data_IF_300715282987
#
_entry.id   IF_300715282987
#
_cell.length_a   1.000
_cell.length_b   1.000
_cell.length_c   1.000
_cell.angle_alpha   90.00
_cell.angle_beta   90.00
_cell.angle_gamma   90.00
#
_symmetry.space_group_name_H-M   'P 1'
#
loop_
_entity.id
_entity.type
_entity.pdbx_description
1 polymer ?
#
# COMPACT_ATOMS: atom_id res chain seq x y z
N UNK A 1 18.66 -19.42 3.29
CA UNK A 1 17.27 -19.23 2.92
C UNK A 1 16.78 -20.32 2.07
N UNK A 2 15.66 -21.42 2.76
CA UNK A 2 15.32 -22.91 2.06
C UNK A 2 14.00 -22.00 1.19
N UNK A 3 14.15 -22.58 -0.21
CA UNK A 3 12.68 -22.29 -1.07
C UNK A 3 12.22 -23.41 -1.26
N UNK A 4 10.63 -23.62 -0.84
CA UNK A 4 9.46 -24.67 -1.78
C UNK A 4 10.04 -25.10 -3.21
N UNK A 5 9.92 -26.36 -3.86
CA UNK A 5 9.92 -26.77 -4.91
C UNK A 5 9.54 -25.70 -6.23
N UNK A 6 8.23 -25.55 -5.97
CA UNK A 6 7.42 -24.36 -6.80
C UNK A 6 7.91 -23.10 -6.77
N UNK A 7 8.83 -22.41 -6.33
CA UNK A 7 9.50 -21.61 -6.27
C UNK A 7 10.47 -20.80 -7.50
N UNK A 8 10.35 -20.34 -8.43
CA UNK A 8 11.32 -20.14 -9.49
C UNK A 8 12.43 -19.93 -9.51
N UNK A 9 13.75 -20.39 -9.93
CA UNK A 9 15.03 -19.75 -9.66
C UNK A 9 15.38 -18.29 -10.05
N UNK A 10 14.16 -17.32 -10.59
CA UNK A 10 14.52 -15.69 -10.84
C UNK A 10 13.75 -15.45 -9.38
N UNK A 11 12.53 -16.20 -8.37
CA UNK A 11 11.88 -15.86 -7.74
C UNK A 11 13.11 -15.98 -6.51
N UNK A 12 13.35 -16.99 -6.53
CA UNK A 12 14.57 -17.64 -5.60
C UNK A 12 15.89 -16.32 -5.23
N UNK A 13 16.22 -15.81 -6.38
CA UNK A 13 17.35 -15.15 -7.10
C UNK A 13 16.89 -13.74 -6.18
N UNK A 14 15.42 -13.12 -6.59
CA UNK A 14 15.10 -11.95 -6.01
C UNK A 14 15.30 -12.07 -4.39
N UNK A 15 14.43 -13.13 -3.83
CA UNK A 15 14.32 -12.98 -2.69
C UNK A 15 15.41 -12.71 -1.45
N UNK A 16 16.32 -13.38 -2.23
CA UNK A 16 18.06 -13.40 -1.49
C UNK A 16 18.11 -12.50 -1.81
N UNK A 17 18.51 -11.76 -3.06
CA UNK A 17 19.06 -10.48 -3.01
C UNK A 17 18.04 -9.29 -2.15
N UNK A 18 17.08 -9.57 -1.98
CA UNK A 18 16.07 -8.52 -1.33
C UNK A 18 16.31 -8.57 0.52
N UNK A 19 16.41 -9.97 0.71
CA UNK A 19 16.90 -9.97 1.84
C UNK A 19 18.54 -10.25 2.41
N UNK A 20 19.53 -9.80 1.69
CA UNK A 20 20.81 -9.56 1.94
C UNK A 20 20.86 -8.67 3.49
N UNK A 21 21.73 -9.29 4.18
CA UNK A 21 22.01 -9.01 5.36
C UNK A 21 22.80 -7.72 5.63
N UNK A 22 23.24 -7.46 4.64
CA UNK A 22 24.07 -6.04 4.35
C UNK A 22 23.58 -5.30 4.00
N UNK A 23 23.08 -4.15 4.65
CA UNK A 23 22.09 -3.37 3.75
C UNK A 23 22.77 -2.64 2.69
N UNK A 24 23.57 -2.32 2.69
CA UNK A 24 24.96 -1.66 1.55
C UNK A 24 24.65 -2.91 0.45
N UNK A 25 24.71 -4.33 0.26
CA UNK A 25 24.18 -5.18 -1.08
C UNK A 25 23.07 -5.14 -1.23
N UNK A 26 22.38 -5.08 -0.31
CA UNK A 26 20.83 -5.72 -0.63
C UNK A 26 20.13 -5.00 -1.72
N UNK A 27 19.81 -5.61 -2.55
CA UNK A 27 18.88 -4.87 -3.67
C UNK A 27 18.10 -3.96 -3.92
N UNK A 28 18.24 -2.94 -4.32
CA UNK A 28 17.35 -1.89 -4.30
C UNK A 28 18.20 -0.72 -3.75
N UNK A 29 19.64 -0.96 -2.98
CA UNK A 29 20.17 0.01 -1.77
C UNK A 29 20.49 0.83 -2.58
N UNK A 30 21.14 1.13 -4.15
CA UNK A 30 21.33 2.02 -5.26
C UNK A 30 20.07 2.35 -5.83
N UNK A 31 18.53 2.14 -5.38
CA UNK A 31 17.85 3.02 -5.85
C UNK A 31 16.95 1.80 -6.67
N UNK A 32 15.65 2.34 -6.63
CA UNK A 32 14.87 1.61 -7.65
C UNK A 32 15.11 0.50 -8.87
N UNK A 33 16.11 1.16 -9.73
CA UNK A 33 16.16 0.44 -11.22
C UNK A 33 17.10 -0.71 -10.84
N UNK A 34 17.65 -1.12 -9.90
CA UNK A 34 17.90 -2.37 -9.68
C UNK A 34 16.98 -3.40 -9.67
N UNK A 35 16.10 -2.90 -8.55
CA UNK A 35 14.71 -4.13 -8.93
C UNK A 35 14.04 -3.95 -9.87
N UNK A 36 14.08 -2.85 -10.87
CA UNK A 36 13.28 -2.90 -11.74
C UNK A 36 13.89 -4.07 -12.95
N UNK A 37 15.49 -3.73 -12.98
CA UNK A 37 15.98 -4.84 -13.74
C UNK A 37 15.90 -6.11 -13.27
N UNK A 38 16.03 -6.50 -12.58
CA UNK A 38 15.78 -8.19 -11.84
C UNK A 38 15.11 -8.95 -12.73
N UNK A 39 15.71 -9.54 -13.36
CA UNK A 39 15.22 -10.51 -14.03
C UNK A 39 13.75 -11.46 -13.81
N UNK A 40 13.23 -11.15 -12.83
CA UNK A 40 12.37 -11.87 -12.00
C UNK A 40 11.28 -10.69 -12.54
N UNK A 41 11.51 -9.60 -13.26
CA UNK A 41 10.59 -8.30 -13.83
C UNK A 41 10.46 -8.45 -14.97
N UNK A 42 11.43 -9.07 -15.97
CA UNK A 42 11.36 -8.75 -17.47
C UNK A 42 10.11 -8.88 -17.84
N UNK A 43 9.28 -9.28 -17.66
CA UNK A 43 8.00 -9.18 -18.48
C UNK A 43 7.30 -7.83 -18.14
N UNK A 44 7.98 -7.27 -17.08
CA UNK A 44 6.80 -5.80 -16.20
C UNK A 44 7.35 -4.90 -17.62
N UNK A 45 6.06 -4.24 -18.05
CA UNK A 45 6.41 -2.88 -18.76
C UNK A 45 6.04 -1.76 -17.60
N UNK A 46 7.18 -1.07 -16.89
CA UNK A 46 7.32 -0.06 -16.10
C UNK A 46 6.38 1.23 -16.74
N UNK A 47 6.42 1.67 -17.76
CA UNK A 47 5.67 3.23 -17.58
C UNK A 47 3.83 2.01 -18.58
N UNK A 48 3.63 1.22 -19.04
CA UNK A 48 2.11 0.23 -18.84
C UNK A 48 1.82 0.81 -17.50
N UNK A 49 2.52 -0.06 -16.46
CA UNK A 49 1.95 -0.61 -15.35
C UNK A 49 1.49 0.73 -14.36
N UNK A 50 2.76 1.96 -14.43
CA UNK A 50 2.39 3.26 -14.00
C UNK A 50 1.06 4.10 -14.62
N UNK A 51 0.79 3.86 -15.96
CA UNK A 51 -0.10 4.66 -16.11
C UNK A 51 -1.28 3.26 -16.31
N UNK A 52 -1.57 2.50 -15.56
CA UNK A 52 -2.41 1.93 -15.30
C UNK A 52 -3.47 1.08 -16.76
N UNK A 53 -2.57 1.13 -17.66
CA UNK A 53 -2.57 0.01 -18.66
C UNK A 53 -2.73 -1.49 -18.14
N UNK A 54 -1.85 -1.74 -17.72
CA UNK A 54 -1.99 -3.23 -17.23
C UNK A 54 -2.46 -4.01 -16.52
N UNK A 55 -3.72 -5.11 -17.16
CA UNK A 55 -4.86 -5.34 -16.26
C UNK A 55 -4.50 -6.59 -15.14
N UNK A 56 -4.96 -6.16 -13.80
CA UNK A 56 -4.46 -6.32 -12.60
C UNK A 56 -4.78 -8.13 -12.65
N UNK A 57 -3.79 -9.05 -12.03
CA UNK A 57 -4.16 -10.47 -12.11
C UNK A 57 -5.31 -11.05 -11.15
N UNK A 58 -5.89 -9.96 -10.24
CA UNK A 58 -6.48 -10.64 -9.14
C UNK A 58 -7.99 -9.33 -9.48
N UNK A 59 -8.87 -9.58 -9.81
CA UNK A 59 -10.40 -8.71 -8.55
C UNK A 59 -10.48 -8.74 -7.55
N UNK A 60 -10.78 -7.99 -6.23
CA UNK A 60 -10.99 -8.48 -5.07
C UNK A 60 -13.06 -8.47 -5.26
N UNK A 61 -13.04 -9.42 -4.50
CA UNK A 61 -14.32 -9.62 -4.47
C UNK A 61 -15.31 -8.70 -4.10
N UNK A 62 -16.14 -8.22 -5.18
CA UNK A 62 -17.25 -7.31 -5.13
C UNK A 62 -18.47 -8.24 -4.77
N UNK A 63 -19.52 -7.65 -3.64
CA UNK A 63 -20.72 -7.93 -4.11
C UNK A 63 -21.55 -6.98 -4.91
N UNK A 64 -22.77 -7.58 -5.72
CA UNK A 64 -23.41 -6.60 -6.63
C UNK A 64 -24.46 -5.85 -5.77
N UNK A 65 -25.13 -6.28 -4.73
CA UNK A 65 -25.70 -6.04 -3.64
C UNK A 65 -25.70 -4.89 -3.16
N UNK A 66 -24.35 -4.41 -2.81
CA UNK A 66 -24.06 -2.96 -1.69
C UNK A 66 -22.51 -2.92 -1.56
N UNK A 67 -22.41 -2.17 -2.27
CA UNK A 67 -20.86 -1.31 -2.77
C UNK A 67 -20.14 -1.13 -1.70
N UNK A 68 -21.15 -0.84 -0.35
CA UNK A 68 -20.67 -0.45 1.02
C UNK A 68 -20.45 -1.86 1.93
N UNK A 69 -20.55 -3.08 1.59
CA UNK A 69 -20.15 -3.92 2.79
C UNK A 69 -18.45 -4.19 2.54
N UNK A 70 -17.80 -4.20 3.76
CA UNK A 70 -16.73 -3.88 4.17
C UNK A 70 -16.14 -5.66 3.67
N UNK A 71 -15.92 -5.65 3.07
CA UNK A 71 -15.59 -7.50 2.48
C UNK A 71 -14.33 -8.02 2.61
N UNK A 72 -13.07 -6.94 2.60
CA UNK A 72 -11.89 -7.44 2.51
C UNK A 72 -11.14 -6.63 3.76
N UNK A 73 -12.05 -6.46 4.86
CA UNK A 73 -11.92 -6.58 5.88
C UNK A 73 -12.50 -7.26 6.99
N UNK A 74 -11.36 -7.57 8.08
CA UNK A 74 -11.88 -8.42 9.01
C UNK A 74 -13.13 -7.63 10.04
N UNK A 75 -13.70 -8.97 10.17
CA UNK A 75 -15.37 -8.63 11.13
C UNK A 75 -14.99 -7.89 11.95
N UNK A 76 -13.59 -8.61 13.01
CA UNK A 76 -13.47 -8.14 14.29
C UNK A 76 -13.65 -6.32 14.18
N UNK A 77 -13.36 -5.50 13.42
CA UNK A 77 -12.82 -4.08 12.98
C UNK A 77 -14.16 -3.25 12.60
N UNK A 78 -14.82 -4.39 11.56
CA UNK A 78 -16.00 -3.79 11.38
C UNK A 78 -17.48 -3.59 11.60
N UNK A 79 -17.31 -4.51 13.23
CA UNK A 79 -18.11 -4.65 14.15
C UNK A 79 -17.64 -3.46 15.19
N UNK A 80 -16.79 -3.27 15.59
CA UNK A 80 -16.67 -2.14 16.58
C UNK A 80 -17.81 -1.35 16.29
N UNK A 81 -18.08 -0.90 17.43
CA UNK A 81 -19.25 0.68 17.61
C UNK A 81 -17.88 1.67 17.25
N UNK A 82 -18.87 2.66 16.01
CA UNK A 82 -18.08 4.17 16.11
C UNK A 82 -18.58 4.72 17.16
N UNK A 83 -17.37 5.36 17.27
CA UNK A 83 -17.14 6.47 18.51
C UNK A 83 -18.12 7.44 18.20
N UNK A 84 -19.45 7.56 19.39
CA UNK A 84 -19.82 8.17 19.13
C UNK A 84 -19.05 10.04 19.14
N UNK A 85 -20.42 11.02 18.39
CA UNK A 85 -19.60 12.44 17.81
C UNK A 85 -19.79 12.99 19.37
N UNK A 86 -20.41 12.72 20.83
CA UNK A 86 -20.17 12.92 21.81
C UNK A 86 -18.57 12.63 22.33
N UNK A 87 -18.35 11.68 22.19
CA UNK A 87 -16.69 11.35 22.56
C UNK A 87 -15.91 11.86 21.92
N UNK A 88 -15.88 12.15 20.21
CA UNK A 88 -14.96 13.17 19.76
C UNK A 88 -15.38 14.25 19.63
N UNK A 89 -16.29 14.87 20.10
CA UNK A 89 -16.07 16.53 20.72
C UNK A 89 -15.19 16.83 21.83
N UNK A 90 -15.60 15.43 23.03
CA UNK A 90 -14.59 15.81 24.15
C UNK A 90 -13.40 15.72 23.78
N UNK A 91 -12.99 14.45 23.58
CA UNK A 91 -11.38 14.34 22.72
C UNK A 91 -10.71 15.71 21.91
N UNK A 92 -12.03 16.54 21.09
CA UNK A 92 -11.33 17.79 20.86
C UNK A 92 -11.26 18.83 21.59
N UNK A 93 -11.83 19.18 22.84
CA UNK A 93 -11.93 20.23 23.62
C UNK A 93 -11.12 19.51 25.17
N UNK A 94 -10.74 18.32 25.39
CA UNK A 94 -9.24 18.37 25.91
C UNK A 94 -7.88 18.89 25.68
N UNK A 95 -8.25 19.08 24.97
CA UNK A 95 -6.74 19.66 23.78
C UNK A 95 -6.78 21.26 24.84
N UNK A 96 -5.66 21.04 25.92
CA UNK A 96 -5.12 22.06 25.99
C UNK A 96 -4.13 23.09 24.89
N UNK A 97 -4.04 24.16 24.67
CA UNK A 97 -3.92 25.00 23.59
C UNK A 97 -2.56 25.24 23.40
N UNK A 98 -2.04 24.04 23.49
CA UNK A 98 -0.43 23.99 22.75
C UNK A 98 -0.11 23.75 20.94
N UNK A 99 0.52 24.62 20.67
CA UNK A 99 0.66 24.62 19.42
C UNK A 99 1.22 23.76 18.34
N UNK A 100 1.63 22.35 19.06
CA UNK A 100 1.98 21.30 18.93
C UNK A 100 1.58 20.62 17.56
N UNK A 101 -0.06 21.13 17.21
CA UNK A 101 -0.52 20.62 15.65
C UNK A 101 -0.86 21.89 15.00
N UNK A 102 -0.32 22.94 15.30
CA UNK A 102 -0.72 24.07 14.43
C UNK A 102 0.09 23.71 12.85
N UNK A 103 -0.86 23.94 11.98
CA UNK A 103 -0.75 23.48 10.38
C UNK A 103 -0.84 21.88 9.91
N UNK A 104 -1.98 21.16 11.05
CA UNK A 104 -2.23 20.01 10.67
C UNK A 104 -3.41 20.12 9.64
N UNK A 105 -4.10 21.16 9.43
CA UNK A 105 -4.74 21.28 8.70
C UNK A 105 -5.12 21.11 7.39
N UNK A 106 -5.13 20.35 6.60
CA UNK A 106 -4.77 19.93 4.88
C UNK A 106 -5.67 19.87 3.92
N UNK A 107 -6.42 20.44 3.06
CA UNK A 107 -7.31 20.42 1.76
C UNK A 107 -6.37 20.17 0.73
N UNK A 108 -6.57 19.03 0.38
CA UNK A 108 -6.16 18.27 -1.21
C UNK A 108 -6.99 19.51 -2.11
N UNK A 109 -5.47 19.90 -2.83
CA UNK A 109 -5.73 20.64 -3.70
C UNK A 109 -6.39 20.13 -5.24
N UNK A 110 -7.35 20.72 -5.75
CA UNK A 110 -8.50 20.32 -6.82
C UNK A 110 -7.97 19.42 -7.85
N UNK A 111 -6.69 19.83 -8.27
CA UNK A 111 -5.50 19.24 -9.43
C UNK A 111 -5.19 17.90 -9.13
N UNK A 112 -5.19 17.16 -8.21
CA UNK A 112 -4.72 15.61 -7.74
C UNK A 112 -6.04 14.34 -8.15
N UNK A 113 -6.87 15.11 -8.53
CA UNK A 113 -8.05 13.68 -8.92
C UNK A 113 -7.89 13.14 -10.27
N UNK A 114 -7.32 13.93 -10.97
CA UNK A 114 -6.95 13.70 -12.49
C UNK A 114 -6.03 12.68 -13.21
N UNK A 115 -5.31 11.70 -12.25
CA UNK A 115 -4.09 10.95 -12.59
C UNK A 115 -4.69 10.08 -12.56
N UNK A 116 -5.87 9.16 -12.68
CA UNK A 116 -6.44 7.67 -12.23
C UNK A 116 -7.58 7.33 -13.17
N UNK A 117 -7.99 8.49 -14.15
CA UNK A 117 -9.45 8.36 -14.72
C UNK A 117 -9.31 7.93 -16.38
#
# INVERSE_FOLDING_TARGET
>A
LHFPPYVSHKAESLIRALLNRNPSERLGARGANEVKAHPFFETVDWPALLALKTPPPFRPCRTTANEETPLNFEAEFTRLPLPSVEILEKAQRDRTTSDTFSGFAYECPDDMDAVGS
#
